data_IF_153224577165
#
_entry.id   IF_153224577165
#
_cell.length_a   1.000
_cell.length_b   1.000
_cell.length_c   1.000
_cell.angle_alpha   90.00
_cell.angle_beta   90.00
_cell.angle_gamma   90.00
#
_symmetry.space_group_name_H-M   'P 1'
#
loop_
_entity.id
_entity.type
_entity.pdbx_description
1 polymer ?
#
# COMPACT_ATOMS: atom_id res chain seq x y z
N UNK A 1 -12.39 17.38 25.65
CA UNK A 1 -11.57 16.83 24.77
C UNK A 1 -11.51 17.44 23.44
N UNK A 2 -10.80 17.70 23.00
CA UNK A 2 -10.49 17.71 20.96
C UNK A 2 -10.54 16.22 20.65
N UNK A 3 -12.08 16.19 19.91
CA UNK A 3 -11.84 14.40 19.21
C UNK A 3 -10.94 14.79 17.99
N UNK A 4 -9.47 14.18 18.06
CA UNK A 4 -8.89 13.84 16.48
C UNK A 4 -9.82 14.24 15.52
N UNK A 5 -9.79 14.59 13.99
CA UNK A 5 -10.94 14.65 13.45
C UNK A 5 -10.16 13.36 12.56
N UNK A 6 -10.66 12.23 12.62
CA UNK A 6 -10.49 11.17 11.85
C UNK A 6 -10.32 11.17 10.20
N UNK A 7 -9.42 10.76 9.39
CA UNK A 7 -8.99 10.98 7.56
C UNK A 7 -9.46 10.14 7.06
N UNK A 8 -9.76 10.15 5.91
CA UNK A 8 -9.82 9.14 4.57
C UNK A 8 -8.76 8.29 4.33
N UNK A 9 -8.96 7.23 3.77
CA UNK A 9 -7.48 6.54 3.67
C UNK A 9 -6.80 7.06 2.72
N UNK A 10 -7.56 7.45 1.64
CA UNK A 10 -7.16 7.85 -0.04
C UNK A 10 -5.74 8.79 0.06
N UNK A 11 -6.30 10.04 0.75
CA UNK A 11 -4.90 10.89 1.31
C UNK A 11 -4.15 10.97 1.92
N UNK A 12 -4.16 9.79 2.72
CA UNK A 12 -3.20 9.67 3.13
C UNK A 12 -2.69 10.26 4.32
N UNK A 13 -3.62 11.93 4.71
CA UNK A 13 -2.95 12.80 5.30
C UNK A 13 -2.32 12.49 6.82
N UNK A 14 -2.48 11.57 7.54
CA UNK A 14 -2.60 11.32 8.85
C UNK A 14 -0.78 11.11 8.43
N UNK A 15 0.13 10.09 7.37
CA UNK A 15 0.81 9.49 7.41
C UNK A 15 1.74 10.99 6.95
N UNK A 16 1.56 12.11 5.71
CA UNK A 16 2.06 13.32 5.75
C UNK A 16 2.36 14.19 6.86
N UNK A 17 1.44 14.53 7.68
CA UNK A 17 1.20 14.84 8.63
C UNK A 17 2.62 14.81 9.84
N UNK A 18 2.66 13.46 9.96
CA UNK A 18 3.64 12.46 10.72
C UNK A 18 5.07 12.50 9.89
N UNK A 19 5.32 12.54 8.74
CA UNK A 19 6.15 12.30 7.87
C UNK A 19 6.83 10.67 8.12
N UNK A 20 5.45 9.74 8.22
CA UNK A 20 5.63 7.87 8.52
C UNK A 20 6.01 7.88 7.48
N UNK A 21 7.44 6.97 7.60
CA UNK A 21 7.89 5.63 6.81
C UNK A 21 7.71 4.43 6.78
N UNK A 22 6.79 3.86 7.56
CA UNK A 22 7.12 2.65 8.81
C UNK A 22 6.64 1.92 7.52
N UNK A 23 5.75 1.67 6.93
CA UNK A 23 4.92 1.12 5.70
C UNK A 23 6.56 0.62 4.63
N UNK A 24 7.33 1.71 4.77
CA UNK A 24 7.99 1.59 3.07
C UNK A 24 9.06 0.70 3.46
N UNK A 25 9.71 0.90 5.10
CA UNK A 25 10.27 -0.39 5.64
C UNK A 25 10.05 -1.72 5.60
N UNK A 26 10.94 -2.55 4.91
CA UNK A 26 10.92 -4.03 4.58
C UNK A 26 9.21 -4.53 4.37
N UNK A 27 8.93 -3.51 2.92
CA UNK A 27 7.32 -3.82 2.95
C UNK A 27 7.42 -4.95 1.73
N UNK A 28 6.25 -5.44 1.91
CA UNK A 28 6.10 -6.85 1.02
C UNK A 28 4.68 -6.67 0.10
N UNK A 29 4.57 -5.20 0.13
CA UNK A 29 3.80 -4.96 -0.91
C UNK A 29 3.11 -5.14 -2.21
N UNK A 30 2.57 -6.31 -1.92
CA UNK A 30 1.93 -6.98 -3.05
C UNK A 30 1.40 -5.70 -4.63
N UNK A 31 1.88 -5.98 -5.74
CA UNK A 31 1.10 -5.18 -6.46
C UNK A 31 0.50 -5.94 -7.83
N UNK A 32 -0.42 -5.17 -8.24
CA UNK A 32 -1.13 -5.56 -9.62
C UNK A 32 -0.50 -5.08 -10.70
N UNK A 33 -0.71 -6.28 -11.99
CA UNK A 33 -0.45 -5.24 -13.02
C UNK A 33 -0.53 -3.95 -13.72
N UNK A 34 -1.62 -3.52 -13.18
CA UNK A 34 -2.78 -1.71 -13.47
C UNK A 34 -1.21 -1.45 -12.47
N UNK A 35 -0.83 -1.29 -11.15
CA UNK A 35 -0.04 -0.72 -10.57
C UNK A 35 1.31 -0.93 -11.16
N UNK A 36 2.12 -1.98 -11.93
CA UNK A 36 2.97 -1.90 -12.72
C UNK A 36 3.19 -1.09 -13.81
N UNK A 37 1.76 -0.72 -14.82
CA UNK A 37 1.76 -0.37 -15.63
C UNK A 37 1.78 1.14 -15.31
N UNK A 38 0.83 2.02 -14.25
CA UNK A 38 0.76 3.01 -14.33
C UNK A 38 2.10 3.84 -13.84
N UNK A 39 2.89 2.81 -12.99
CA UNK A 39 4.42 3.46 -12.19
C UNK A 39 5.15 3.41 -13.44
N UNK A 40 5.04 2.26 -14.43
CA UNK A 40 6.45 2.63 -15.40
C UNK A 40 5.62 3.75 -16.49
N UNK A 41 4.43 3.87 -16.25
CA UNK A 41 4.08 5.37 -17.12
C UNK A 41 4.77 6.75 -17.12
N UNK A 42 4.80 6.71 -15.74
CA UNK A 42 5.87 7.86 -15.00
C UNK A 42 7.44 7.74 -15.55
N UNK A 43 7.51 6.67 -16.21
CA UNK A 43 9.39 6.50 -16.44
C UNK A 43 10.31 5.59 -15.79
N UNK A 44 9.55 5.26 -15.19
CA UNK A 44 10.48 4.10 -14.20
C UNK A 44 10.65 2.87 -14.99
N UNK A 45 11.49 2.01 -15.03
CA UNK A 45 11.84 0.64 -15.16
C UNK A 45 11.36 -0.49 -14.28
N UNK A 46 10.36 -1.16 -14.62
CA UNK A 46 9.77 -2.01 -13.95
C UNK A 46 10.71 -3.04 -13.38
N UNK A 47 12.05 -3.64 -13.40
CA UNK A 47 13.00 -4.22 -12.70
C UNK A 47 14.03 -3.71 -11.82
N UNK A 48 13.70 -2.17 -11.69
CA UNK A 48 13.81 -1.29 -10.98
C UNK A 48 12.94 -0.95 -9.46
N UNK A 49 11.77 -0.97 -9.55
CA UNK A 49 10.60 -1.13 -8.30
C UNK A 49 10.11 -2.32 -8.41
N UNK A 50 10.00 -3.16 -9.47
CA UNK A 50 9.43 -4.36 -9.10
C UNK A 50 10.36 -5.44 -9.13
N UNK A 51 10.04 -6.81 -8.02
CA UNK A 51 10.45 -7.69 -8.13
C UNK A 51 9.18 -8.76 -8.02
N UNK A 52 9.70 -9.81 -9.20
CA UNK A 52 8.59 -11.19 -8.78
C UNK A 52 8.80 -12.24 -7.88
N UNK A 53 8.31 -12.41 -6.57
CA UNK A 53 8.74 -13.58 -6.22
C UNK A 53 8.17 -14.57 -5.85
N UNK A 54 8.44 -16.24 -6.69
CA UNK A 54 7.56 -16.81 -7.29
C UNK A 54 6.17 -16.48 -8.27
N UNK A 55 4.98 -16.73 -7.81
CA UNK A 55 3.92 -15.98 -8.99
C UNK A 55 3.46 -14.15 -8.61
N UNK A 56 3.76 -14.05 -7.33
CA UNK A 56 3.73 -12.53 -6.99
C UNK A 56 4.29 -11.41 -7.77
N UNK A 57 4.05 -10.27 -8.09
CA UNK A 57 4.86 -8.81 -7.98
C UNK A 57 4.65 -7.86 -6.42
N UNK A 58 5.73 -7.96 -6.07
CA UNK A 58 6.21 -7.25 -5.18
C UNK A 58 6.73 -5.73 -5.36
N UNK A 59 6.86 -4.25 -4.35
CA UNK A 59 7.50 -3.52 -4.36
C UNK A 59 8.87 -3.94 -3.83
N UNK A 60 9.92 -3.57 -5.01
CA UNK A 60 11.29 -3.98 -4.67
C UNK A 60 11.80 -3.31 -3.24
N UNK A 61 12.28 -3.66 -2.64
CA UNK A 61 13.33 -3.21 -1.61
C UNK A 61 14.74 -3.28 -2.12
N UNK A 62 15.48 -2.28 -1.74
CA UNK A 62 17.12 -1.71 -1.89
C UNK A 62 17.55 -1.35 -0.11
N UNK A 63 18.29 -2.44 0.48
CA UNK A 63 18.44 -2.06 1.97
C UNK A 63 17.65 -1.94 2.69
N UNK A 64 16.53 -2.90 2.89
CA UNK A 64 15.29 -2.80 3.71
C UNK A 64 14.65 -1.99 3.52
N UNK A 65 14.49 -1.07 2.43
CA UNK A 65 13.07 0.16 1.92
C UNK A 65 12.80 -0.21 0.96
N UNK A 66 11.96 0.36 0.51
CA UNK A 66 11.03 0.40 -0.86
C UNK A 66 11.88 1.49 -1.80
N UNK A 67 11.85 1.33 -2.77
CA UNK A 67 12.72 1.45 -3.98
C UNK A 67 11.80 3.16 -4.24
N UNK A 68 11.00 3.73 -3.52
CA UNK A 68 10.79 4.89 -3.52
C UNK A 68 10.71 5.58 -2.75
N UNK A 69 11.35 5.35 -1.66
CA UNK A 69 11.12 5.82 -0.34
C UNK A 69 13.11 6.42 -0.63
N UNK A 70 12.75 8.02 -0.32
CA UNK A 70 13.53 8.99 -0.93
C UNK A 70 13.91 9.57 1.04
N UNK A 71 14.70 10.72 0.86
CA UNK A 71 14.99 11.57 1.78
C UNK A 71 13.54 12.10 2.46
N UNK A 72 12.52 12.92 2.07
CA UNK A 72 11.48 13.29 1.81
C UNK A 72 10.43 12.25 2.17
N UNK A 73 10.28 10.99 2.46
CA UNK A 73 9.16 9.82 2.01
C UNK A 73 9.51 9.16 0.51
N UNK A 74 8.11 8.94 0.32
CA UNK A 74 8.04 8.01 -0.70
C UNK A 74 7.81 8.68 -1.84
N UNK A 75 8.76 9.20 -3.00
CA UNK A 75 8.62 9.65 -4.17
C UNK A 75 7.79 9.42 -5.25
N UNK A 76 6.86 8.56 -4.79
CA UNK A 76 5.54 8.56 -5.70
C UNK A 76 4.43 8.81 -5.16
N UNK A 77 4.31 9.43 -3.71
CA UNK A 77 3.19 9.23 -3.12
C UNK A 77 1.94 9.39 -3.57
N UNK A 78 1.59 10.39 -4.76
CA UNK A 78 0.49 10.48 -5.22
C UNK A 78 0.35 9.77 -6.61
N UNK A 79 0.98 8.76 -6.48
CA UNK A 79 1.05 7.44 -7.49
C UNK A 79 0.95 6.13 -6.75
N UNK A 80 0.61 6.19 -5.59
CA UNK A 80 1.19 4.80 -4.49
C UNK A 80 0.72 3.83 -5.24
N UNK A 81 0.94 2.69 -5.50
CA UNK A 81 -0.20 1.61 -5.49
C UNK A 81 -1.18 1.51 -4.55
N UNK A 82 -2.62 0.54 -5.26
CA UNK A 82 -3.93 0.47 -4.78
C UNK A 82 -3.30 -0.37 -3.04
N UNK A 83 -2.60 -0.90 -3.03
CA UNK A 83 -2.65 -0.93 -1.57
C UNK A 83 -1.80 -0.61 -0.54
N UNK A 84 -0.34 0.34 -1.16
CA UNK A 84 -0.26 1.44 -0.42
C UNK A 84 -1.42 2.28 0.11
N UNK A 85 -2.51 3.03 -0.99
CA UNK A 85 -2.97 4.09 -0.79
C UNK A 85 -4.25 3.44 0.42
N UNK A 86 -4.59 1.88 0.34
CA UNK A 86 -5.61 1.26 1.25
C UNK A 86 -4.69 1.56 2.60
N UNK A 87 -3.27 1.22 2.61
CA UNK A 87 -2.55 1.25 3.88
C UNK A 87 -3.45 2.21 4.95
N UNK A 88 -3.54 2.24 6.42
CA UNK A 88 -3.40 1.00 7.25
C UNK A 88 -4.72 -0.27 6.94
N UNK A 89 -5.78 0.08 6.11
CA UNK A 89 -6.25 -0.53 5.91
C UNK A 89 -5.77 -2.18 5.00
N UNK A 90 -5.68 -3.55 5.98
CA UNK A 90 -5.48 -4.80 5.51
C UNK A 90 -6.78 -6.03 5.45
N UNK A 91 -6.42 -6.91 5.12
CA UNK A 91 -7.48 -8.19 5.07
C UNK A 91 -6.39 -8.98 5.85
N UNK A 92 -7.37 -9.28 7.04
CA UNK A 92 -6.80 -10.73 8.43
C UNK A 92 -7.32 -11.88 7.96
N UNK A 93 -6.11 -12.78 7.25
CA UNK A 93 -6.52 -14.03 6.36
C UNK A 93 -6.88 -14.72 7.61
N UNK A 94 -6.41 -14.61 9.32
CA UNK A 94 -6.79 -15.99 10.13
C UNK A 94 -8.09 -15.63 10.38
N UNK A 95 -8.92 -14.13 10.85
CA UNK A 95 -10.04 -13.73 10.99
C UNK A 95 -11.27 -13.33 9.83
N UNK A 96 -10.89 -13.28 9.04
CA UNK A 96 -11.38 -13.31 7.56
C UNK A 96 -12.23 -12.20 7.17
N UNK A 97 -11.71 -10.71 7.39
CA UNK A 97 -12.16 -10.02 7.85
C UNK A 97 -11.03 -8.76 7.56
N UNK A 98 -11.50 -7.67 6.96
CA UNK A 98 -10.58 -6.37 6.94
C UNK A 98 -10.54 -5.71 8.45
N UNK A 99 -9.13 -4.96 8.94
CA UNK A 99 -9.20 -4.35 9.59
C UNK A 99 -7.75 -3.57 9.54
N UNK A 100 -7.74 -2.60 10.53
CA UNK A 100 -6.36 -1.69 10.39
C UNK A 100 -5.67 -2.37 10.87
N UNK A 101 -4.24 -2.64 10.25
CA UNK A 101 -3.04 -3.01 10.73
C UNK A 101 -2.66 -2.21 11.97
N UNK A 102 -1.84 -3.41 12.94
CA UNK A 102 -1.44 -2.81 13.88
C UNK A 102 -0.38 -2.22 14.30
N UNK A 103 0.59 -2.50 13.00
CA UNK A 103 2.15 -1.73 13.06
C UNK A 103 1.69 -0.37 12.19
N UNK A 104 1.13 -0.33 12.05
CA UNK A 104 0.47 1.54 11.81
C UNK A 104 0.04 2.01 12.97
N UNK A 105 1.17 2.92 13.35
CA UNK A 105 1.31 3.87 14.47
C UNK A 105 0.27 4.90 14.82
N UNK A 106 -0.20 5.15 13.16
CA UNK A 106 -1.76 6.59 13.55
C UNK A 106 -2.77 5.69 12.75
N UNK A 107 -2.89 4.26 13.09
CA UNK A 107 -4.42 3.59 12.69
C UNK A 107 -6.05 4.28 12.69
N UNK A 108 -5.78 4.88 13.99
CA UNK A 108 -7.02 5.29 14.82
C UNK A 108 -7.06 7.06 14.27
N UNK A 109 -6.11 7.22 13.80
CA UNK A 109 -6.43 9.05 12.80
C UNK A 109 -7.13 8.24 11.27
N UNK A 110 -7.17 7.63 11.54
CA UNK A 110 -7.87 6.63 9.70
C UNK A 110 -9.47 6.45 10.38
N UNK A 111 -10.06 6.84 9.16
CA UNK A 111 -12.10 6.72 9.55
C UNK A 111 -11.89 5.61 7.67
N UNK A 112 -12.05 4.37 7.89
CA UNK A 112 -12.41 3.77 6.51
C UNK A 112 -13.38 3.72 6.26
N UNK A 113 -13.89 3.66 5.08
CA UNK A 113 -15.46 3.47 4.75
C UNK A 113 -15.68 1.95 4.15
N UNK A 114 -17.31 1.69 3.73
CA UNK A 114 -17.39 1.13 3.39
C UNK A 114 -16.77 0.57 1.72
N UNK A 115 -17.26 1.87 0.93
CA UNK A 115 -16.27 1.98 -0.22
C UNK A 115 -14.56 1.15 -0.15
N UNK A 116 -13.74 1.44 0.86
CA UNK A 116 -12.93 0.92 0.98
C UNK A 116 -12.40 -0.73 1.34
N UNK A 117 -13.58 -0.77 1.90
CA UNK A 117 -13.28 -2.73 2.34
C UNK A 117 -13.69 -3.21 0.92
N UNK A 118 -14.45 -2.66 0.41
CA UNK A 118 -14.60 -3.37 -1.41
C UNK A 118 -13.55 -3.37 -2.11
N UNK A 119 -12.75 -2.12 -1.77
CA UNK A 119 -11.48 -1.37 -2.85
C UNK A 119 -10.68 -2.74 -2.25
N UNK A 120 -10.47 -3.27 -0.51
CA UNK A 120 -9.31 -4.05 -0.64
C UNK A 120 -9.70 -4.88 -1.14
N UNK A 121 -11.12 -5.81 -1.07
CA UNK A 121 -11.44 -7.06 -1.22
C UNK A 121 -11.28 -7.52 -3.00
N UNK A 122 -11.61 -6.24 -3.44
CA UNK A 122 -11.45 -6.34 -5.23
C UNK A 122 -9.96 -6.48 -5.35
N UNK A 123 -9.07 -5.57 -4.54
CA UNK A 123 -7.94 -5.99 -4.94
C UNK A 123 -7.33 -7.29 -4.58
N UNK A 124 -7.69 -7.97 -3.60
CA UNK A 124 -6.89 -9.44 -3.30
C UNK A 124 -7.54 -10.22 -4.27
N UNK A 125 -9.13 -10.32 -4.44
CA UNK A 125 -9.53 -10.81 -5.89
C UNK A 125 -8.48 -11.10 -7.24
N UNK A 126 -8.54 -9.57 -7.69
CA UNK A 126 -7.37 -9.06 -8.66
C UNK A 126 -5.46 -10.13 -8.70
N UNK A 127 -5.31 -9.42 -6.96
CA UNK A 127 -4.39 -10.24 -7.16
C UNK A 127 -3.90 -11.64 -7.18
N UNK A 128 -5.14 -11.87 -6.83
CA UNK A 128 -5.39 -13.69 -6.88
C UNK A 128 -5.23 -14.20 -8.09
N UNK A 129 -6.51 -13.56 -9.17
CA UNK A 129 -6.62 -14.00 -10.53
C UNK A 129 -4.80 -13.88 -10.91
N UNK A 130 -4.41 -12.86 -10.75
CA UNK A 130 -3.29 -12.62 -11.14
C UNK A 130 -1.69 -13.46 -11.37
N UNK A 131 -2.14 -13.88 -10.19
CA UNK A 131 -1.17 -15.35 -9.52
C UNK A 131 -1.13 -16.54 -10.37
N UNK A 132 -2.62 -16.81 -10.05
CA UNK A 132 -3.13 -17.77 -10.84
C UNK A 132 -3.10 -18.12 -12.42
N UNK A 133 -2.48 -17.40 -13.41
CA UNK A 133 -2.86 -17.06 -14.49
C UNK A 133 -0.94 -17.12 -14.60
N UNK A 134 -0.26 -17.06 -14.10
CA UNK A 134 1.18 -17.22 -14.51
C UNK A 134 1.60 -18.18 -14.50
#
# INVERSE_FOLDING_TARGET
MKKQRKRPLDDGEPCIRHNCIKCCIDTQMPLTREDIKRISSLGYKIKNFAVKIGKEWKLRNKLGRCYFLGENGCKIYDFRPEGCRLYPLIYDEEHDKPILDELCPYREEFEPKKSDFERLLRLIDKLRKETETE
#
